data_IF_981487700703
#
_entry.id   IF_981487700703
#
_cell.length_a   1.000
_cell.length_b   1.000
_cell.length_c   1.000
_cell.angle_alpha   90.00
_cell.angle_beta   90.00
_cell.angle_gamma   90.00
#
_symmetry.space_group_name_H-M   'P 1'
#
loop_
_entity.id
_entity.type
_entity.pdbx_description
1 polymer ?
#
# COMPACT_ATOMS: atom_id res chain seq x y z
N UNK A 1 -18.12 -2.63 2.44
CA UNK A 1 -18.33 -3.65 3.63
C UNK A 1 -17.22 -4.91 2.67
N UNK A 2 -15.65 -5.09 3.00
CA UNK A 2 -15.08 -5.75 2.84
C UNK A 2 -13.95 -5.86 3.74
N UNK A 3 -13.68 -6.92 4.82
CA UNK A 3 -13.11 -6.80 6.13
C UNK A 3 -11.42 -6.57 5.46
N UNK A 4 -10.80 -5.79 5.90
CA UNK A 4 -9.63 -5.43 5.93
C UNK A 4 -9.13 -6.06 7.10
N UNK A 5 -8.87 -7.39 6.44
CA UNK A 5 -8.53 -8.66 8.09
C UNK A 5 -7.16 -8.09 8.79
N UNK A 6 -7.16 -7.49 9.18
CA UNK A 6 -6.03 -7.09 10.28
C UNK A 6 -4.88 -7.43 11.10
N UNK A 7 -4.74 -9.13 10.51
CA UNK A 7 -3.41 -9.91 11.17
C UNK A 7 -2.72 -11.09 10.05
N UNK A 8 -2.28 -10.28 9.49
CA UNK A 8 -1.61 -10.89 8.57
C UNK A 8 0.04 -10.84 8.16
N UNK A 9 0.07 -9.91 9.08
CA UNK A 9 2.24 -9.30 8.59
C UNK A 9 2.97 -11.06 9.55
N UNK A 10 1.96 -11.07 11.34
CA UNK A 10 2.91 -11.65 11.91
C UNK A 10 2.68 -13.41 11.64
N UNK A 11 1.96 -13.81 11.21
CA UNK A 11 1.92 -15.11 10.57
C UNK A 11 2.99 -15.51 9.20
N UNK A 12 3.35 -14.45 8.65
CA UNK A 12 4.41 -14.38 7.92
C UNK A 12 5.78 -14.17 7.99
N UNK A 13 6.00 -13.43 9.36
CA UNK A 13 7.43 -12.74 9.98
C UNK A 13 7.60 -14.14 10.20
N UNK A 14 6.73 -14.98 11.05
CA UNK A 14 7.49 -16.22 11.73
C UNK A 14 7.60 -17.22 10.50
N UNK A 15 6.92 -17.41 9.82
CA UNK A 15 7.54 -18.41 8.69
C UNK A 15 8.64 -17.96 8.01
N UNK A 16 9.02 -16.77 7.90
CA UNK A 16 10.07 -16.19 7.05
C UNK A 16 10.99 -16.24 8.09
N UNK A 17 10.73 -16.29 9.32
CA UNK A 17 11.65 -16.35 10.21
C UNK A 17 12.26 -17.96 10.54
N UNK A 18 11.46 -18.85 10.07
CA UNK A 18 11.41 -20.17 10.34
C UNK A 18 12.68 -20.69 8.96
N UNK A 19 12.70 -19.79 7.86
CA UNK A 19 14.02 -19.88 6.93
C UNK A 19 15.14 -19.53 7.15
N UNK A 20 14.91 -19.33 8.14
CA UNK A 20 16.31 -18.47 8.68
C UNK A 20 17.01 -19.01 9.41
N UNK A 21 16.83 -20.74 9.90
CA UNK A 21 17.27 -21.58 10.77
C UNK A 21 18.25 -21.72 9.85
N UNK A 22 19.52 -21.61 10.57
CA UNK A 22 20.81 -21.84 10.35
C UNK A 22 21.31 -23.61 10.11
N UNK A 23 21.38 -23.64 8.87
CA UNK A 23 22.29 -24.99 8.40
C UNK A 23 23.08 -24.70 7.83
N UNK A 24 23.75 -26.00 8.61
CA UNK A 24 25.13 -25.65 9.26
C UNK A 24 26.48 -26.17 7.75
N UNK A 25 26.06 -26.04 6.52
CA UNK A 25 26.21 -26.16 5.05
C UNK A 25 26.49 -24.70 3.79
N UNK A 26 26.29 -24.00 4.31
CA UNK A 26 26.28 -22.71 3.86
C UNK A 26 27.48 -22.05 3.83
N UNK A 27 27.96 -21.79 2.13
CA UNK A 27 29.30 -21.31 1.56
C UNK A 27 29.14 -19.83 1.82
N UNK A 28 30.14 -18.89 2.17
CA UNK A 28 30.25 -17.75 2.41
C UNK A 28 29.26 -16.66 1.53
N UNK A 29 29.28 -17.37 0.36
CA UNK A 29 28.26 -16.52 -0.67
C UNK A 29 27.30 -17.05 -0.53
N UNK A 30 26.58 -17.47 -0.10
CA UNK A 30 25.45 -17.71 0.18
C UNK A 30 24.81 -17.46 1.38
N UNK A 31 25.62 -16.75 2.47
CA UNK A 31 25.50 -16.30 4.15
C UNK A 31 25.35 -14.77 3.57
N UNK A 32 26.01 -14.39 2.32
CA UNK A 32 26.13 -12.84 1.85
C UNK A 32 24.77 -12.66 1.47
N UNK A 33 24.53 -13.59 0.72
CA UNK A 33 23.22 -13.26 0.02
C UNK A 33 21.99 -13.29 0.69
N UNK A 34 21.67 -13.99 1.35
CA UNK A 34 20.48 -14.51 2.06
C UNK A 34 20.22 -13.10 3.39
N UNK A 35 21.40 -12.84 3.98
CA UNK A 35 21.47 -11.69 4.92
C UNK A 35 21.17 -10.73 4.08
N UNK A 36 21.70 -9.72 2.95
CA UNK A 36 21.61 -9.02 2.56
C UNK A 36 20.24 -8.66 1.40
N UNK A 37 19.95 -9.42 0.85
CA UNK A 37 18.59 -9.45 0.00
C UNK A 37 17.32 -9.62 0.92
N UNK A 38 17.53 -10.18 2.25
CA UNK A 38 16.46 -10.10 2.90
C UNK A 38 16.39 -9.19 4.33
N UNK A 39 17.31 -8.70 4.47
CA UNK A 39 17.40 -7.27 5.14
C UNK A 39 17.16 -6.14 4.45
N UNK A 40 17.39 -5.45 3.06
CA UNK A 40 17.30 -4.77 2.28
C UNK A 40 15.44 -4.87 2.11
N UNK A 41 14.75 -6.32 1.84
CA UNK A 41 13.35 -6.46 1.48
C UNK A 41 12.42 -5.72 2.76
N UNK A 42 13.06 -6.49 3.93
CA UNK A 42 12.39 -6.21 5.06
C UNK A 42 12.48 -4.43 5.28
N UNK A 43 13.71 -3.79 4.87
CA UNK A 43 13.56 -2.32 5.72
C UNK A 43 12.61 -1.58 4.24
N UNK A 44 12.73 -2.28 3.71
CA UNK A 44 11.77 -1.35 2.43
C UNK A 44 10.66 -1.68 2.50
N UNK A 45 10.37 -2.94 2.93
CA UNK A 45 8.81 -3.29 3.34
C UNK A 45 8.43 -2.15 4.79
N UNK A 46 9.61 -2.07 5.86
CA UNK A 46 9.06 -0.95 6.90
C UNK A 46 9.05 0.05 6.49
N UNK A 47 9.68 0.22 5.37
CA UNK A 47 9.72 1.92 5.28
C UNK A 47 8.25 2.46 4.12
N UNK A 48 7.83 1.53 3.51
CA UNK A 48 7.02 1.65 2.64
C UNK A 48 5.72 1.57 3.41
N UNK A 49 5.67 1.04 4.79
CA UNK A 49 4.59 0.70 5.73
C UNK A 49 4.83 1.87 6.29
N UNK A 50 5.52 2.49 6.83
CA UNK A 50 5.35 3.89 7.84
C UNK A 50 4.96 4.60 6.83
N UNK A 51 5.36 4.95 5.42
CA UNK A 51 4.98 5.94 5.01
C UNK A 51 3.37 5.53 4.59
N UNK A 52 2.87 4.73 4.56
CA UNK A 52 1.18 4.89 4.55
C UNK A 52 0.60 4.92 5.54
N UNK A 53 1.20 4.56 6.68
CA UNK A 53 0.22 4.91 7.57
C UNK A 53 0.63 6.09 8.49
N UNK A 54 1.10 6.84 7.60
CA UNK A 54 1.61 8.59 8.21
C UNK A 54 0.62 9.87 7.87
N UNK A 55 0.27 9.38 6.92
CA UNK A 55 -0.40 10.14 6.07
C UNK A 55 -1.47 10.35 4.91
N UNK A 56 -1.99 11.09 4.65
CA UNK A 56 -3.06 10.82 3.20
C UNK A 56 -2.47 9.51 2.10
N UNK A 57 -2.81 8.83 2.10
CA UNK A 57 -1.87 7.73 0.97
C UNK A 57 -2.35 8.12 -0.46
N UNK A 58 -3.65 8.74 -1.11
CA UNK A 58 -3.77 9.09 -2.12
C UNK A 58 -4.79 10.53 -1.96
N UNK A 59 -4.94 11.42 -2.40
CA UNK A 59 -5.71 12.24 -2.97
C UNK A 59 -6.84 12.70 -3.85
N UNK A 60 -7.80 12.42 -3.83
CA UNK A 60 -8.88 12.04 -4.79
C UNK A 60 -9.58 13.38 -5.50
N UNK A 61 -9.85 13.50 -6.90
CA UNK A 61 -10.17 14.15 -7.29
C UNK A 61 -11.53 14.84 -6.63
N UNK A 62 -12.10 15.02 -6.09
CA UNK A 62 -13.44 15.80 -5.54
C UNK A 62 -14.10 17.28 -5.87
N UNK A 63 -15.49 17.09 -5.90
CA UNK A 63 -16.15 18.00 -6.30
C UNK A 63 -16.29 19.37 -5.91
N UNK A 64 -16.09 20.20 -6.00
CA UNK A 64 -16.18 21.86 -5.19
C UNK A 64 -17.14 22.17 -4.17
N UNK A 65 -18.46 21.41 -4.23
CA UNK A 65 -18.94 21.29 -3.44
C UNK A 65 -19.01 20.90 -1.91
N UNK A 66 -18.19 19.95 -1.89
CA UNK A 66 -17.29 18.90 -0.89
C UNK A 66 -16.67 19.81 0.37
N UNK A 67 -17.26 19.31 1.77
CA UNK A 67 -16.25 20.25 2.83
C UNK A 67 -15.47 18.74 3.48
N UNK A 68 -14.25 19.86 3.58
CA UNK A 68 -13.02 19.08 4.22
C UNK A 68 -13.53 17.81 4.87
N UNK A 69 -14.31 17.59 5.52
CA UNK A 69 -15.08 16.49 6.19
C UNK A 69 -15.35 14.85 4.89
N UNK A 70 -15.64 15.47 4.18
CA UNK A 70 -16.07 14.42 3.07
C UNK A 70 -14.95 14.24 2.02
N UNK A 71 -14.11 15.32 1.84
CA UNK A 71 -12.63 14.73 1.44
C UNK A 71 -12.04 13.95 2.30
N UNK A 72 -11.45 13.85 3.62
CA UNK A 72 -11.01 12.90 4.47
C UNK A 72 -11.73 11.46 4.01
N UNK A 73 -13.26 11.62 3.94
CA UNK A 73 -13.63 10.38 3.65
C UNK A 73 -13.67 9.88 2.65
N UNK A 74 -13.92 10.73 1.45
CA UNK A 74 -13.57 9.72 -0.56
C UNK A 74 -12.29 9.82 -0.32
N UNK A 75 -11.08 10.02 -0.01
CA UNK A 75 -9.91 9.97 0.50
C UNK A 75 -9.16 8.34 0.75
N UNK A 76 -9.97 8.44 2.00
CA UNK A 76 -9.84 6.53 2.19
C UNK A 76 -10.97 5.20 1.62
N UNK A 77 -11.95 5.87 1.07
CA UNK A 77 -13.06 5.67 0.36
C UNK A 77 -12.37 4.58 -0.99
N UNK A 78 -11.28 6.09 -1.25
CA UNK A 78 -10.82 5.99 -2.83
C UNK A 78 -9.87 4.49 -2.78
N UNK A 79 -8.95 5.06 -1.16
CA UNK A 79 -7.69 3.81 -1.37
C UNK A 79 -8.08 2.33 -0.79
N UNK A 80 -9.44 2.14 -0.69
CA UNK A 80 -9.90 0.98 0.32
C UNK A 80 -10.44 0.24 -1.16
N UNK A 81 -11.07 1.05 -2.16
CA UNK A 81 -11.50 0.65 -3.55
C UNK A 81 -10.62 0.33 -4.52
N UNK A 82 -10.71 -0.55 -5.35
CA UNK A 82 -9.77 -0.65 -6.67
C UNK A 82 -9.92 0.56 -7.75
N UNK A 83 -8.84 1.01 -7.83
CA UNK A 83 -9.16 2.15 -8.96
C UNK A 83 -8.60 1.71 -10.39
N UNK A 84 -9.16 2.03 -11.22
CA UNK A 84 -8.80 1.74 -12.72
C UNK A 84 -8.48 2.75 -13.48
N UNK A 85 -7.13 2.50 -14.18
CA UNK A 85 -7.07 3.75 -15.17
C UNK A 85 -8.23 3.77 -15.97
N UNK A 86 -8.19 5.15 -16.60
CA UNK A 86 -8.77 6.07 -17.93
C UNK A 86 -8.26 6.66 -18.61
N UNK A 87 -8.68 6.72 -19.64
CA UNK A 87 -7.73 7.68 -20.65
C UNK A 87 -8.19 8.90 -20.57
N UNK A 88 -7.62 10.19 -20.31
CA UNK A 88 -7.51 11.73 -19.72
C UNK A 88 -9.05 12.30 -20.47
N UNK A 89 -9.28 12.07 -22.05
CA UNK A 89 -10.02 12.66 -22.56
C UNK A 89 -11.59 12.13 -22.57
N UNK A 90 -11.93 11.05 -21.95
CA UNK A 90 -12.59 10.39 -21.24
C UNK A 90 -13.11 11.04 -19.72
N UNK A 91 -12.39 10.94 -19.21
CA UNK A 91 -12.11 12.09 -17.58
C UNK A 91 -12.86 13.33 -17.28
N UNK A 92 -12.20 13.90 -18.59
CA UNK A 92 -12.81 15.49 -18.67
C UNK A 92 -14.77 15.41 -19.05
N UNK A 93 -15.29 14.27 -19.17
CA UNK A 93 -16.35 13.83 -19.52
C UNK A 93 -17.14 13.09 -18.41
N UNK A 94 -16.60 13.17 -17.46
CA UNK A 94 -16.84 12.74 -15.98
C UNK A 94 -16.82 13.45 -14.86
N UNK A 95 -15.35 14.29 -14.76
CA UNK A 95 -15.26 15.64 -14.11
C UNK A 95 -15.94 16.18 -14.22
N UNK A 96 -16.08 17.33 -15.31
CA UNK A 96 -17.23 18.33 -15.60
C UNK A 96 -18.70 18.15 -15.59
N UNK A 97 -19.06 16.56 -15.83
CA UNK A 97 -20.58 16.23 -15.52
C UNK A 97 -21.18 16.55 -13.88
N UNK A 98 -19.92 16.23 -13.12
CA UNK A 98 -20.82 16.91 -11.98
C UNK A 98 -20.39 17.94 -11.00
N UNK A 99 -19.92 18.61 -12.43
CA UNK A 99 -20.00 20.02 -11.83
C UNK A 99 -20.78 21.00 -12.47
N UNK A 100 -21.94 20.19 -13.15
CA UNK A 100 -23.04 20.94 -13.94
C UNK A 100 -24.14 20.39 -13.70
N UNK A 101 -24.58 21.00 -12.07
CA UNK A 101 -25.92 21.60 -11.90
C UNK A 101 -25.70 22.74 -10.75
#
# INVERSE_FOLDING_TARGET
MAPMRRSVPVRMFFSALSFLHYRKDDDFVDRLSYFYTSSFLIMMAVLVSFKQFGGRPLECWVPAQFTASWEAYTEMYCWAQNTYWVPIEQVRSVGFYLTKN
#
